data_IF_299825399954
#
_entry.id   IF_299825399954
#
_cell.length_a   1.000
_cell.length_b   1.000
_cell.length_c   1.000
_cell.angle_alpha   90.00
_cell.angle_beta   90.00
_cell.angle_gamma   90.00
#
_symmetry.space_group_name_H-M   'P 1'
#
loop_
_entity.id
_entity.type
_entity.pdbx_description
1 polymer ?
#
# COMPACT_ATOMS: atom_id res chain seq x y z
N UNK A 1 63.92 -32.84 4.99
CA UNK A 1 63.93 -31.48 4.60
C UNK A 1 62.07 -31.30 4.41
N UNK A 2 62.18 -30.20 4.89
CA UNK A 2 60.53 -29.83 4.98
C UNK A 2 59.94 -29.35 3.73
N UNK A 3 58.81 -29.68 3.04
CA UNK A 3 57.83 -28.46 2.06
C UNK A 3 56.81 -28.55 3.03
N UNK A 4 56.94 -27.46 3.38
CA UNK A 4 55.59 -26.96 4.21
C UNK A 4 54.47 -26.34 3.02
N UNK A 5 53.56 -26.61 2.67
CA UNK A 5 52.40 -26.03 1.56
C UNK A 5 51.86 -24.85 2.11
N UNK A 6 51.80 -24.35 1.36
CA UNK A 6 50.67 -22.81 1.36
C UNK A 6 49.97 -22.95 0.93
N UNK A 7 48.45 -23.53 1.36
CA UNK A 7 47.77 -23.23 0.40
C UNK A 7 46.64 -21.83 0.74
N UNK A 8 46.55 -21.40 -0.24
CA UNK A 8 45.80 -19.70 0.01
C UNK A 8 44.38 -19.91 -0.28
N UNK A 9 43.83 -20.13 1.08
CA UNK A 9 42.07 -19.73 1.21
C UNK A 9 41.46 -18.62 1.16
N UNK A 10 40.87 -18.22 -0.21
CA UNK A 10 40.00 -17.37 -0.23
C UNK A 10 38.62 -17.66 0.66
N UNK A 11 39.06 -16.43 1.75
CA UNK A 11 37.43 -16.30 2.62
C UNK A 11 36.85 -15.35 1.36
N UNK A 12 35.80 -15.80 1.29
CA UNK A 12 34.42 -15.69 0.69
C UNK A 12 33.56 -15.05 1.71
N UNK A 13 33.68 -13.29 2.03
CA UNK A 13 32.53 -12.89 3.04
C UNK A 13 31.68 -13.03 2.12
N UNK A 14 30.50 -13.40 2.76
CA UNK A 14 29.23 -13.71 2.48
C UNK A 14 28.72 -12.76 2.81
N UNK A 15 28.64 -10.98 2.27
CA UNK A 15 27.80 -10.02 2.64
C UNK A 15 25.86 -10.14 2.96
N UNK A 16 25.53 -10.32 3.70
CA UNK A 16 23.99 -10.36 4.10
C UNK A 16 23.78 -9.23 3.42
N UNK A 17 23.15 -8.86 2.20
CA UNK A 17 22.80 -7.68 1.95
C UNK A 17 21.18 -7.27 2.41
N UNK A 18 21.05 -6.83 3.61
CA UNK A 18 19.76 -6.77 3.78
C UNK A 18 18.93 -5.35 2.79
N UNK A 19 17.53 -6.19 2.38
CA UNK A 19 17.05 -4.91 1.48
C UNK A 19 17.16 -4.46 2.41
N UNK A 20 16.76 -2.58 1.42
CA UNK A 20 16.69 -1.75 2.39
C UNK A 20 14.92 -1.86 2.62
N UNK A 21 14.73 -1.71 3.84
CA UNK A 21 13.13 -1.64 4.21
C UNK A 21 12.35 0.13 3.21
N UNK A 22 12.19 -0.37 2.02
CA UNK A 22 11.43 0.82 1.62
C UNK A 22 9.95 0.94 2.29
N UNK A 23 9.72 2.25 3.03
CA UNK A 23 8.39 3.23 3.80
C UNK A 23 7.33 2.53 3.08
N UNK A 24 6.47 1.06 3.13
CA UNK A 24 5.12 1.20 2.62
C UNK A 24 4.36 2.54 2.78
N UNK A 25 4.57 2.73 1.85
CA UNK A 25 3.77 4.91 1.82
C UNK A 25 2.47 4.11 2.05
N UNK A 26 1.64 5.06 2.34
CA UNK A 26 0.18 4.99 2.92
C UNK A 26 -0.50 4.16 1.90
N UNK A 27 -1.58 2.95 2.53
CA UNK A 27 -2.01 1.80 1.52
C UNK A 27 -3.04 2.77 0.69
N UNK A 28 -3.08 1.83 -0.59
CA UNK A 28 -4.33 2.57 -1.57
C UNK A 28 -5.12 1.49 -2.61
N UNK A 29 -5.54 1.84 -2.68
CA UNK A 29 -6.68 0.89 -3.61
C UNK A 29 -7.45 1.50 -4.64
N UNK A 30 -7.56 0.88 -5.84
CA UNK A 30 -8.50 1.65 -6.80
C UNK A 30 -9.29 0.63 -7.28
N UNK A 31 -10.91 1.49 -7.19
CA UNK A 31 -12.18 1.32 -7.30
C UNK A 31 -12.42 1.73 -8.93
N UNK A 32 -14.14 1.57 -9.18
CA UNK A 32 -14.29 1.98 -10.28
C UNK A 32 -14.55 3.38 -10.74
N UNK A 33 -14.13 4.10 -10.06
CA UNK A 33 -14.69 5.71 -9.83
C UNK A 33 -12.75 6.44 -9.88
N UNK A 34 -12.09 5.59 -8.88
CA UNK A 34 -11.00 6.64 -8.88
C UNK A 34 -9.92 5.86 -7.91
N UNK A 35 -8.72 6.41 -7.76
CA UNK A 35 -7.91 5.56 -6.20
C UNK A 35 -8.31 6.06 -5.12
N UNK A 36 -8.00 6.02 -3.93
CA UNK A 36 -8.00 5.82 -2.45
C UNK A 36 -6.76 5.89 -2.04
N UNK A 37 -6.69 6.89 -0.76
CA UNK A 37 -5.24 6.38 -0.43
C UNK A 37 -6.02 6.40 1.54
N UNK A 38 -5.52 5.25 1.92
CA UNK A 38 -6.19 4.73 3.45
C UNK A 38 -4.48 5.07 4.16
N UNK A 39 -4.62 4.29 5.37
CA UNK A 39 -3.79 4.13 7.00
C UNK A 39 -3.87 2.92 7.14
N UNK A 40 -2.52 2.98 7.24
CA UNK A 40 -2.40 1.44 7.85
C UNK A 40 -1.89 1.92 10.00
N UNK A 41 -2.99 0.75 10.27
CA UNK A 41 -2.92 0.83 11.51
C UNK A 41 -1.98 -0.57 12.03
N UNK A 42 -0.65 -0.39 12.58
CA UNK A 42 -0.16 -1.44 12.46
C UNK A 42 -0.17 -2.49 13.81
N UNK A 43 -1.23 -1.69 15.26
CA UNK A 43 -1.29 -2.35 16.33
C UNK A 43 -2.29 -3.70 15.85
N UNK A 44 -2.68 -3.97 14.74
CA UNK A 44 -3.52 -5.30 14.13
C UNK A 44 -3.32 -5.22 12.58
N UNK A 45 -2.15 -4.53 12.50
CA UNK A 45 -2.06 -4.89 10.82
C UNK A 45 -2.96 -4.59 9.96
N UNK A 46 -3.45 -3.56 9.92
CA UNK A 46 -4.76 -3.49 9.04
C UNK A 46 -4.64 -2.67 8.25
N UNK A 47 -5.24 -2.32 7.46
CA UNK A 47 -5.33 -1.17 6.16
C UNK A 47 -6.68 -0.91 6.36
N UNK A 48 -6.85 0.74 6.68
CA UNK A 48 -8.02 1.07 6.74
C UNK A 48 -8.74 2.24 5.96
N UNK A 49 -9.53 2.49 5.15
CA UNK A 49 -10.35 3.19 4.51
C UNK A 49 -11.65 3.66 5.05
N UNK A 50 -11.76 4.86 5.92
CA UNK A 50 -12.65 5.65 6.04
C UNK A 50 -13.54 6.07 4.96
N UNK A 51 -14.92 6.87 5.43
CA UNK A 51 -15.55 8.10 4.63
C UNK A 51 -16.02 7.54 2.87
N UNK A 52 -15.41 6.39 2.37
CA UNK A 52 -15.78 6.38 1.31
C UNK A 52 -17.52 6.25 0.79
N UNK A 53 -17.92 7.31 -0.26
CA UNK A 53 -19.13 7.05 -0.49
C UNK A 53 -19.27 5.62 -1.61
N UNK A 54 -20.70 5.02 -1.61
CA UNK A 54 -21.08 4.45 -2.35
C UNK A 54 -22.25 4.77 -3.04
N UNK A 55 -23.01 5.92 -2.75
CA UNK A 55 -24.16 6.57 -3.41
C UNK A 55 -24.07 7.80 -3.28
N UNK A 56 -25.21 8.45 -3.99
CA UNK A 56 -24.97 10.21 -4.17
C UNK A 56 -25.51 10.91 -2.83
N UNK A 57 -24.97 11.71 -2.32
CA UNK A 57 -25.53 12.03 -1.19
C UNK A 57 -27.03 12.78 -0.92
N UNK A 58 -28.17 11.83 -0.28
CA UNK A 58 -29.74 11.75 -0.48
C UNK A 58 -30.18 12.98 -0.22
N UNK A 59 -29.82 14.31 -0.61
CA UNK A 59 -30.36 15.40 -0.38
C UNK A 59 -30.96 15.87 -1.16
N UNK A 60 -32.05 17.17 -1.26
CA UNK A 60 -32.40 17.61 -2.46
C UNK A 60 -33.74 16.71 -3.00
N UNK A 61 -34.04 16.96 -4.05
CA UNK A 61 -34.66 15.65 -5.14
C UNK A 61 -34.49 14.18 -4.56
N UNK A 62 -33.29 13.96 -4.30
CA UNK A 62 -32.51 12.71 -3.91
C UNK A 62 -33.49 12.43 -2.61
N UNK A 63 -33.76 13.69 -1.83
CA UNK A 63 -34.09 12.78 -0.59
C UNK A 63 -35.93 12.01 -0.90
N UNK A 64 -35.97 11.10 0.37
CA UNK A 64 -36.73 9.90 0.02
C UNK A 64 -37.02 9.11 -1.42
N UNK A 65 -35.66 9.06 -2.33
CA UNK A 65 -35.96 8.25 -3.31
C UNK A 65 -34.88 6.86 -3.04
N UNK A 66 -34.86 6.02 -3.81
CA UNK A 66 -33.53 5.24 -3.74
C UNK A 66 -32.31 5.54 -4.17
N UNK A 67 -31.54 5.02 -3.39
CA UNK A 67 -29.89 5.53 -3.21
C UNK A 67 -29.15 5.60 -4.95
N UNK A 68 -28.97 6.36 -5.19
CA UNK A 68 -28.37 6.87 -6.91
C UNK A 68 -26.47 6.74 -6.79
N UNK A 69 -25.89 5.59 -7.87
CA UNK A 69 -25.22 5.30 -8.15
C UNK A 69 -24.34 6.78 -7.97
N UNK A 70 -23.09 6.64 -7.94
CA UNK A 70 -21.92 7.83 -8.21
C UNK A 70 -21.60 7.84 -9.42
N UNK A 71 -22.05 9.45 -9.52
CA UNK A 71 -21.66 9.71 -10.95
C UNK A 71 -20.42 10.40 -11.72
N UNK A 72 -19.57 10.73 -10.73
CA UNK A 72 -18.44 11.23 -10.69
C UNK A 72 -17.28 10.12 -10.95
N UNK A 73 -15.97 10.39 -11.88
CA UNK A 73 -14.62 9.91 -11.86
C UNK A 73 -13.53 10.47 -11.77
N UNK A 74 -12.84 10.37 -10.99
CA UNK A 74 -11.52 11.10 -10.69
C UNK A 74 -10.04 10.75 -11.29
N UNK A 75 -9.06 11.65 -11.78
CA UNK A 75 -7.56 11.07 -12.06
C UNK A 75 -6.90 11.55 -10.81
N UNK A 76 -5.55 10.56 -10.74
CA UNK A 76 -5.19 10.26 -9.43
C UNK A 76 -5.40 9.83 -7.94
N UNK A 77 -5.41 10.58 -7.24
CA UNK A 77 -5.53 9.74 -5.12
C UNK A 77 -6.68 10.72 -4.91
N UNK A 78 -7.68 10.01 -4.08
CA UNK A 78 -8.26 11.01 -3.03
C UNK A 78 -7.90 10.00 -1.32
N UNK A 79 -8.26 11.02 -0.53
CA UNK A 79 -8.09 10.37 0.79
C UNK A 79 -9.43 9.72 1.11
N UNK A 80 -9.14 8.50 1.38
CA UNK A 80 -10.52 7.77 1.84
C UNK A 80 -11.49 8.75 3.03
#
# INVERSE_FOLDING_TARGET
MFARSVGLSLLAALGVQGAPWKPSGPPTVTVKNGTYVGFHEPSYGQDIFLGIPYAQPPVGDLRFRVAQPLNETWEGTKAA
#
